data_IF_253084189146
#
_entry.id   IF_253084189146
#
_cell.length_a   1.000
_cell.length_b   1.000
_cell.length_c   1.000
_cell.angle_alpha   90.00
_cell.angle_beta   90.00
_cell.angle_gamma   90.00
#
_symmetry.space_group_name_H-M   'P 1'
#
loop_
_entity.id
_entity.type
_entity.pdbx_description
1 polymer ?
#
# COMPACT_ATOMS: atom_id res chain seq x y z
N UNK A 1 22.05 0.65 -2.04
CA UNK A 1 22.67 -1.22 -1.62
C UNK A 1 22.19 -1.55 -3.19
N UNK A 2 23.50 -2.44 -3.12
CA UNK A 2 23.16 -3.30 -4.36
C UNK A 2 22.76 -4.66 -3.71
N UNK A 3 21.48 -5.18 -4.25
CA UNK A 3 20.76 -6.73 -3.70
C UNK A 3 21.48 -7.54 -4.87
N UNK A 4 21.99 -8.60 -4.32
CA UNK A 4 22.13 -10.05 -5.14
C UNK A 4 21.75 -11.09 -4.83
N UNK A 5 22.10 -12.18 -6.03
CA UNK A 5 20.74 -12.80 -5.97
C UNK A 5 20.07 -13.60 -4.51
N UNK A 6 21.41 -13.39 -3.28
CA UNK A 6 20.33 -14.42 -2.20
C UNK A 6 19.65 -13.18 -1.42
N UNK A 7 20.00 -11.70 -1.82
CA UNK A 7 19.29 -10.54 -1.16
C UNK A 7 17.72 -10.82 -1.68
N UNK A 8 17.43 -10.83 -3.59
CA UNK A 8 16.15 -11.34 -3.61
C UNK A 8 15.60 -12.83 -3.55
N UNK A 9 16.32 -13.88 -3.30
CA UNK A 9 15.70 -14.91 -2.56
C UNK A 9 15.36 -14.35 -0.80
N UNK A 10 15.73 -13.84 0.35
CA UNK A 10 15.37 -13.81 1.22
C UNK A 10 13.91 -12.83 1.31
N UNK A 11 13.91 -12.02 0.20
CA UNK A 11 12.87 -11.00 -0.24
C UNK A 11 11.52 -11.74 -0.78
N UNK A 12 11.81 -12.88 -1.43
CA UNK A 12 10.80 -13.63 -1.71
C UNK A 12 10.33 -14.74 -0.55
N UNK A 13 11.41 -14.74 0.55
CA UNK A 13 10.80 -15.99 1.10
C UNK A 13 10.19 -14.71 2.39
N UNK A 14 10.86 -13.75 2.67
CA UNK A 14 9.80 -12.86 3.50
C UNK A 14 8.43 -11.99 2.87
N UNK A 15 8.45 -12.19 1.78
CA UNK A 15 7.22 -11.66 1.16
C UNK A 15 6.16 -13.15 1.27
N UNK A 16 6.48 -14.76 1.15
CA UNK A 16 5.87 -15.13 1.81
C UNK A 16 5.31 -15.42 2.87
N UNK A 17 6.49 -15.57 3.63
CA UNK A 17 5.80 -15.28 5.02
C UNK A 17 6.64 -14.50 6.07
N UNK A 18 6.24 -13.59 6.43
CA UNK A 18 7.07 -12.69 7.34
C UNK A 18 7.47 -13.09 8.66
N UNK A 19 7.08 -13.55 9.27
CA UNK A 19 6.89 -14.33 10.81
C UNK A 19 8.01 -15.26 10.75
N UNK A 20 8.62 -15.75 9.61
CA UNK A 20 9.60 -16.56 9.32
C UNK A 20 10.57 -16.61 10.57
N UNK A 21 11.14 -17.58 11.54
CA UNK A 21 12.40 -17.44 12.11
C UNK A 21 13.07 -17.30 10.87
N UNK A 22 14.74 -16.25 11.74
CA UNK A 22 15.46 -16.42 11.14
C UNK A 22 16.85 -17.37 10.82
N UNK A 23 16.68 -18.55 11.40
CA UNK A 23 17.32 -19.70 11.24
C UNK A 23 16.75 -20.44 10.51
N UNK A 24 15.31 -20.77 10.30
CA UNK A 24 14.44 -21.60 9.06
C UNK A 24 14.62 -20.60 7.69
N UNK A 25 14.75 -19.18 7.37
CA UNK A 25 15.00 -18.40 6.65
C UNK A 25 16.01 -18.33 5.92
N UNK A 26 17.36 -18.43 7.27
CA UNK A 26 19.10 -19.18 6.74
C UNK A 26 19.28 -19.99 5.58
N UNK A 27 18.52 -21.33 6.52
CA UNK A 27 18.28 -22.68 5.63
C UNK A 27 17.98 -22.29 4.24
N UNK A 28 16.42 -21.92 3.97
CA UNK A 28 15.82 -21.55 2.64
C UNK A 28 16.33 -21.01 2.00
N UNK A 29 17.76 -20.28 2.00
CA UNK A 29 18.28 -19.09 1.20
C UNK A 29 19.62 -19.54 1.46
N UNK A 30 20.05 -20.96 2.04
CA UNK A 30 21.81 -21.27 2.09
C UNK A 30 23.19 -20.53 2.68
N UNK A 31 22.57 -19.66 4.03
CA UNK A 31 23.13 -19.50 4.63
C UNK A 31 22.90 -19.60 6.06
N UNK A 32 24.12 -19.43 6.81
CA UNK A 32 24.19 -19.47 8.50
C UNK A 32 23.25 -18.48 8.88
N UNK A 33 22.65 -18.48 10.36
CA UNK A 33 21.41 -17.20 10.92
C UNK A 33 22.39 -16.26 10.86
N UNK A 34 23.62 -15.97 11.50
CA UNK A 34 24.10 -14.48 11.66
C UNK A 34 24.12 -13.87 10.41
N UNK A 35 25.12 -14.55 9.00
CA UNK A 35 24.89 -13.67 8.04
C UNK A 35 23.53 -13.21 7.32
N UNK A 36 22.82 -14.40 7.19
CA UNK A 36 21.47 -14.11 7.04
C UNK A 36 20.48 -12.70 7.73
N UNK A 37 20.98 -12.60 9.21
CA UNK A 37 20.17 -11.39 10.14
C UNK A 37 20.87 -10.59 9.06
N UNK A 38 22.31 -10.23 9.14
CA UNK A 38 22.74 -9.41 9.16
C UNK A 38 22.44 -8.60 7.54
N UNK A 39 22.34 -9.55 6.39
CA UNK A 39 21.40 -9.30 5.38
C UNK A 39 20.13 -8.78 5.47
N UNK A 40 18.92 -9.17 6.19
CA UNK A 40 18.02 -8.42 6.20
C UNK A 40 17.79 -7.48 7.17
N UNK A 41 18.67 -7.15 8.05
CA UNK A 41 18.96 -5.85 8.62
C UNK A 41 19.52 -4.22 7.79
N UNK A 42 20.18 -4.66 6.89
CA UNK A 42 20.76 -3.86 5.67
C UNK A 42 19.72 -3.61 4.88
N UNK A 43 18.62 -4.50 4.39
CA UNK A 43 17.63 -4.64 3.73
C UNK A 43 16.52 -3.16 4.44
N UNK A 44 16.98 -3.55 5.77
CA UNK A 44 15.77 -2.93 6.32
C UNK A 44 15.95 -1.36 6.44
N UNK A 45 17.19 -1.35 6.62
CA UNK A 45 18.25 -0.03 6.85
C UNK A 45 18.02 0.74 5.45
N UNK A 46 18.46 0.06 4.51
CA UNK A 46 18.00 1.10 2.90
C UNK A 46 16.61 1.09 2.34
N UNK A 47 16.06 0.72 3.28
CA UNK A 47 14.78 0.84 2.88
C UNK A 47 13.91 -0.16 2.18
N UNK A 48 14.61 -0.89 1.69
CA UNK A 48 14.41 -2.20 0.65
C UNK A 48 12.87 -2.76 1.17
N UNK A 49 13.27 -2.97 2.58
CA UNK A 49 12.35 -3.46 3.47
C UNK A 49 11.61 -2.56 4.14
N UNK A 50 10.10 -1.78 4.24
CA UNK A 50 9.91 -1.11 4.43
C UNK A 50 9.24 -1.19 6.04
N UNK A 51 8.69 -2.40 6.09
CA UNK A 51 8.55 -2.75 7.15
C UNK A 51 7.53 -4.10 7.28
N UNK A 52 6.98 -4.35 8.30
CA UNK A 52 6.01 -5.57 8.74
C UNK A 52 4.76 -5.36 8.78
N UNK A 53 3.89 -6.11 8.25
CA UNK A 53 2.31 -5.97 8.82
C UNK A 53 1.61 -7.00 8.74
N UNK A 54 0.08 -6.89 9.62
CA UNK A 54 -0.62 -8.07 9.41
C UNK A 54 -1.64 -7.70 9.07
N UNK A 55 -1.74 -8.48 7.71
CA UNK A 55 -2.76 -8.91 6.51
C UNK A 55 -4.14 -9.13 6.95
N UNK A 56 -5.07 -8.22 7.23
CA UNK A 56 -6.55 -8.60 7.85
C UNK A 56 -7.49 -8.56 6.84
N UNK A 57 -7.96 -9.67 7.29
CA UNK A 57 -9.68 -10.63 6.54
C UNK A 57 -10.97 -9.09 6.68
N UNK A 58 -11.24 -8.51 5.72
CA UNK A 58 -11.30 -7.11 5.80
C UNK A 58 -12.97 -8.08 6.38
N UNK A 59 -13.38 -8.47 5.61
CA UNK A 59 -15.16 -8.96 5.77
C UNK A 59 -15.19 -9.49 7.45
N UNK A 60 -13.88 -10.48 7.76
CA UNK A 60 -14.41 -10.85 9.16
C UNK A 60 -14.11 -9.98 10.15
N UNK A 61 -13.31 -8.66 10.35
CA UNK A 61 -13.58 -7.36 10.79
C UNK A 61 -14.41 -6.38 10.55
N UNK A 62 -15.15 -6.73 9.82
CA UNK A 62 -16.96 -5.60 9.45
C UNK A 62 -16.69 -5.09 8.80
N UNK A 63 -15.50 -4.95 7.56
CA UNK A 63 -15.38 -3.79 6.39
C UNK A 63 -15.42 -4.49 5.50
N UNK A 64 -16.93 -4.82 4.70
CA UNK A 64 -17.20 -5.52 3.44
C UNK A 64 -17.42 -4.74 2.30
N UNK A 65 -17.15 -3.40 2.40
CA UNK A 65 -17.15 -2.47 1.08
C UNK A 65 -15.53 -1.90 0.98
N UNK A 66 -15.48 -2.44 -0.37
CA UNK A 66 -14.10 -1.35 -1.27
C UNK A 66 -14.57 -0.61 -2.10
N UNK A 67 -14.23 0.30 -2.40
CA UNK A 67 -15.15 1.83 -3.02
C UNK A 67 -13.52 2.07 -3.52
N UNK A 68 -13.33 2.45 -4.93
CA UNK A 68 -12.01 3.06 -5.99
C UNK A 68 -12.74 4.12 -6.00
N UNK A 69 -12.76 5.35 -5.10
CA UNK A 69 -12.95 7.30 -6.03
C UNK A 69 -11.98 7.51 -6.71
N UNK A 70 -12.44 7.88 -7.75
CA UNK A 70 -11.39 9.01 -8.31
C UNK A 70 -11.67 10.44 -8.40
N UNK A 71 -11.36 11.00 -8.37
CA UNK A 71 -10.59 12.63 -7.86
C UNK A 71 -10.45 13.29 -8.46
N UNK A 72 -11.32 14.18 -9.01
CA UNK A 72 -10.71 15.43 -9.71
C UNK A 72 -10.61 16.92 -8.53
N UNK A 73 -8.63 17.51 -8.62
CA UNK A 73 -9.08 18.88 -8.01
C UNK A 73 -9.29 20.02 -8.78
N UNK A 74 -9.09 21.18 -7.88
CA UNK A 74 -8.53 22.58 -9.13
C UNK A 74 -7.67 23.00 -9.06
N UNK A 75 -7.31 23.02 -10.28
CA UNK A 75 -5.57 23.08 -10.38
C UNK A 75 -4.92 24.47 -10.33
N UNK A 76 -6.02 25.18 -9.03
CA UNK A 76 -5.63 26.34 -9.36
C UNK A 76 -4.08 27.06 -8.42
N UNK A 77 -3.79 26.07 -7.17
CA UNK A 77 -2.25 26.14 -6.92
C UNK A 77 -2.05 24.68 -6.17
N UNK A 78 -0.41 24.68 -6.54
CA UNK A 78 0.19 23.27 -5.28
C UNK A 78 -0.16 23.15 -3.58
N UNK A 79 -0.87 24.15 -3.20
CA UNK A 79 -1.11 24.26 -1.61
C UNK A 79 -2.15 23.48 -1.57
N UNK A 80 -3.42 23.84 -2.30
CA UNK A 80 -4.85 22.81 -2.48
C UNK A 80 -4.47 21.37 -2.21
N UNK A 81 -2.89 21.21 -3.57
CA UNK A 81 -3.04 19.61 -3.94
C UNK A 81 -2.46 19.11 -2.51
N UNK A 82 -2.02 19.75 -1.71
CA UNK A 82 -0.61 18.92 -0.62
C UNK A 82 -1.92 19.28 0.68
N UNK A 83 -2.93 20.35 0.80
CA UNK A 83 -4.01 20.11 1.71
C UNK A 83 -5.04 18.92 1.22
N UNK A 84 -5.35 18.64 0.06
CA UNK A 84 -6.40 17.49 -0.29
C UNK A 84 -5.68 15.91 0.44
N UNK A 85 -4.03 15.96 -0.23
CA UNK A 85 -3.36 15.11 0.24
C UNK A 85 -3.42 14.54 1.39
N UNK A 86 -2.93 15.52 2.59
CA UNK A 86 -2.89 15.19 3.58
C UNK A 86 -4.19 15.20 4.47
N UNK A 87 -5.57 16.17 4.24
CA UNK A 87 -6.94 15.53 4.82
C UNK A 87 -7.43 14.14 4.11
N UNK A 88 -6.73 13.66 3.19
CA UNK A 88 -6.89 12.36 2.52
C UNK A 88 -5.91 10.93 3.56
N UNK A 89 -5.18 11.88 3.97
CA UNK A 89 -4.27 10.83 4.52
C UNK A 89 -4.66 10.29 6.25
N UNK A 90 -5.02 11.52 6.47
CA UNK A 90 -5.61 11.78 8.19
C UNK A 90 -6.99 10.91 8.08
N UNK A 91 -7.64 9.87 6.74
CA UNK A 91 -8.82 9.31 6.95
C UNK A 91 -8.46 8.09 7.32
N UNK A 92 -8.93 7.36 8.29
CA UNK A 92 -8.92 6.12 8.66
C UNK A 92 -9.32 5.01 7.86
N UNK A 93 -10.04 5.58 6.95
CA UNK A 93 -11.06 4.82 6.12
C UNK A 93 -10.53 4.35 4.69
N UNK A 94 -9.40 5.39 4.51
CA UNK A 94 -8.16 5.87 3.32
C UNK A 94 -7.16 4.58 3.34
N UNK A 95 -7.20 3.52 2.24
CA UNK A 95 -6.40 2.70 2.48
C UNK A 95 -4.71 2.62 1.72
N UNK A 96 -5.33 3.51 0.45
CA UNK A 96 -4.54 3.93 -0.72
C UNK A 96 -4.99 5.41 -0.93
N UNK A 97 -3.78 6.10 -1.18
CA UNK A 97 -3.66 7.20 -2.47
C UNK A 97 -2.73 7.31 -3.52
N UNK A 98 -3.11 7.63 -4.66
CA UNK A 98 -2.47 8.20 -5.55
C UNK A 98 -2.77 8.51 -6.75
N UNK A 99 -1.44 9.45 -6.69
CA UNK A 99 -1.64 10.61 -7.93
C UNK A 99 -1.67 9.79 -9.40
N UNK A 100 -2.29 9.88 -10.05
CA UNK A 100 -2.82 9.36 -11.80
C UNK A 100 -2.59 10.54 -12.65
N UNK A 101 -2.06 9.91 -14.10
CA UNK A 101 -2.47 10.05 -15.05
C UNK A 101 -4.12 9.97 -15.60
N UNK A 102 -4.49 10.97 -16.45
CA UNK A 102 -5.64 10.79 -17.48
C UNK A 102 -6.80 11.90 -16.93
N UNK A 103 -8.07 10.94 -16.81
CA UNK A 103 -9.12 11.61 -16.51
C UNK A 103 -9.54 12.78 -15.21
N UNK A 104 -9.00 11.54 -14.54
CA UNK A 104 -9.19 12.07 -12.53
C UNK A 104 -7.53 12.34 -12.04
N UNK A 105 -7.19 13.23 -10.73
CA UNK A 105 -5.96 13.57 -10.65
C UNK A 105 -5.61 12.56 -9.87
N UNK A 106 -6.66 12.10 -9.10
CA UNK A 106 -6.38 11.29 -7.70
C UNK A 106 -7.45 9.82 -7.30
N UNK A 107 -6.93 8.91 -7.39
CA UNK A 107 -7.37 7.34 -6.92
C UNK A 107 -6.93 7.22 -5.80
N UNK A 108 -8.20 7.05 -4.79
CA UNK A 108 -7.86 6.34 -3.50
C UNK A 108 -8.81 5.04 -3.58
N UNK A 109 -8.10 4.06 -2.35
CA UNK A 109 -9.39 2.81 -2.27
C UNK A 109 -9.55 3.44 -0.80
N UNK A 110 -10.98 2.53 -1.13
CA UNK A 110 -11.61 3.13 0.75
C UNK A 110 -11.88 2.08 1.38
N UNK A 111 -11.58 1.53 2.41
CA UNK A 111 -12.50 0.45 2.95
C UNK A 111 -13.34 0.56 4.26
N UNK A 112 -14.64 0.27 4.25
CA UNK A 112 -15.60 0.93 4.69
C UNK A 112 -16.86 -0.38 5.02
N UNK A 113 -17.47 -0.35 6.34
CA UNK A 113 -18.48 -1.54 6.53
C UNK A 113 -19.64 -1.89 5.87
N UNK A 114 -20.00 -0.40 4.98
CA UNK A 114 -21.48 -0.84 3.74
C UNK A 114 -21.52 0.57 3.57
N UNK A 115 -22.63 0.90 2.26
CA UNK A 115 -22.66 2.15 1.85
C UNK A 115 -23.18 3.22 2.42
N UNK A 116 -23.86 3.29 3.56
CA UNK A 116 -24.02 3.66 4.24
C UNK A 116 -23.38 4.80 5.15
N UNK A 117 -22.25 4.36 5.76
CA UNK A 117 -20.84 4.72 6.53
C UNK A 117 -20.35 5.62 4.79
N UNK A 118 -20.04 4.68 3.60
CA UNK A 118 -19.41 5.15 2.78
C UNK A 118 -19.93 6.93 2.28
N UNK A 119 -21.12 6.92 1.79
CA UNK A 119 -21.94 7.62 1.98
C UNK A 119 -22.40 8.93 3.39
N UNK A 120 -22.22 8.56 4.30
CA UNK A 120 -22.33 9.97 5.51
C UNK A 120 -21.05 10.07 5.91
N UNK A 121 -20.19 8.88 5.61
CA UNK A 121 -18.42 9.85 6.24
C UNK A 121 -17.63 9.58 5.41
N UNK A 122 -17.45 9.05 4.18
CA UNK A 122 -15.94 9.37 3.31
C UNK A 122 -16.65 10.55 2.43
N UNK A 123 -17.86 10.28 1.80
CA UNK A 123 -18.01 11.09 0.60
C UNK A 123 -18.27 12.52 1.20
N UNK A 124 -19.14 12.78 1.73
CA UNK A 124 -19.31 14.29 2.63
C UNK A 124 -18.50 14.49 3.47
N UNK A 125 -17.13 14.07 3.74
CA UNK A 125 -15.68 14.74 4.08
C UNK A 125 -15.44 15.29 3.08
N UNK A 126 -15.37 13.98 1.67
CA UNK A 126 -14.50 14.55 0.68
C UNK A 126 -14.94 15.97 0.02
N UNK A 127 -16.30 15.91 -0.08
CA UNK A 127 -17.05 16.81 -0.93
C UNK A 127 -16.89 17.91 -0.20
N UNK A 128 -16.57 18.34 1.01
CA UNK A 128 -16.20 19.18 1.62
C UNK A 128 -15.01 19.84 1.69
N UNK A 129 -14.27 19.39 1.23
CA UNK A 129 -12.79 19.74 0.71
C UNK A 129 -12.45 20.79 -0.52
N UNK A 130 -12.21 21.91 -0.04
CA UNK A 130 -12.45 23.30 -0.93
C UNK A 130 -11.73 22.64 -2.42
N UNK A 131 -10.49 22.30 -2.27
CA UNK A 131 -9.56 21.24 -3.70
C UNK A 131 -10.56 20.51 -4.29
N UNK A 132 -11.84 19.81 -3.87
CA UNK A 132 -12.35 18.56 -4.88
C UNK A 132 -13.39 19.57 -5.41
N UNK A 133 -13.09 18.91 -7.26
CA UNK A 133 -14.17 19.55 -8.33
C UNK A 133 -15.09 18.61 -8.19
N UNK A 134 -14.73 17.38 -8.62
CA UNK A 134 -15.63 15.94 -8.99
C UNK A 134 -15.08 14.73 -8.18
N UNK A 135 -15.79 13.40 -8.13
CA UNK A 135 -15.92 12.47 -7.28
C UNK A 135 -16.52 11.66 -8.27
N UNK A 136 -15.50 10.40 -8.52
CA UNK A 136 -15.94 9.51 -8.89
C UNK A 136 -16.20 8.20 -8.14
N UNK A 137 -17.34 7.44 -7.58
CA UNK A 137 -17.04 6.02 -6.97
C UNK A 137 -17.59 4.65 -7.71
N UNK A 138 -16.52 3.95 -7.71
CA UNK A 138 -16.50 2.88 -8.04
C UNK A 138 -16.74 1.71 -7.12
N UNK A 139 -17.54 0.86 -6.85
CA UNK A 139 -17.49 0.13 -5.76
C UNK A 139 -17.32 -1.60 -6.21
N UNK A 140 -16.28 -2.39 -5.73
CA UNK A 140 -16.25 -3.19 -6.05
C UNK A 140 -16.95 -4.31 -5.58
N UNK A 141 -17.57 -5.01 -6.62
CA UNK A 141 -18.70 -6.06 -6.54
C UNK A 141 -17.76 -7.41 -6.03
N UNK A 142 -16.77 -7.52 -6.39
CA UNK A 142 -15.75 -8.62 -5.65
C UNK A 142 -14.47 -8.32 -6.09
N UNK A 143 -13.34 -8.68 -5.05
CA UNK A 143 -11.82 -8.89 -4.80
C UNK A 143 -11.47 -9.78 -5.11
N UNK A 144 -10.54 -10.47 -6.38
CA UNK A 144 -10.34 -11.37 -6.51
C UNK A 144 -8.29 -11.65 -6.03
N UNK A 145 -8.25 -10.27 -6.45
CA UNK A 145 -6.86 -10.18 -5.61
C UNK A 145 -6.72 -8.80 -4.83
N UNK A 146 -5.83 -8.56 -3.57
CA UNK A 146 -5.75 -7.38 -3.29
C UNK A 146 -4.79 -7.65 -2.22
N UNK A 147 -3.28 -6.85 -2.46
CA UNK A 147 -1.99 -6.88 -1.73
C UNK A 147 -1.18 -8.09 -1.94
N UNK A 148 -1.06 -8.24 -3.36
CA UNK A 148 -0.62 -9.19 -3.53
C UNK A 148 1.14 -9.11 -3.37
N UNK A 149 1.87 -9.94 -3.29
CA UNK A 149 3.56 -10.05 -2.85
C UNK A 149 3.99 -9.32 -4.29
N UNK A 150 5.11 -8.37 -4.37
CA UNK A 150 5.50 -7.84 -5.14
C UNK A 150 6.44 -8.69 -5.75
N UNK A 151 6.32 -8.31 -7.39
CA UNK A 151 6.99 -9.39 -8.40
C UNK A 151 9.02 -8.95 -7.66
N UNK A 152 9.59 -9.51 -6.94
CA UNK A 152 10.82 -9.75 -7.02
C UNK A 152 11.76 -9.70 -8.12
N UNK A 153 12.66 -8.97 -8.71
CA UNK A 153 13.39 -9.49 -9.81
C UNK A 153 14.01 -10.52 -10.21
N UNK A 154 14.50 -11.15 -11.20
CA UNK A 154 15.41 -12.05 -10.96
C UNK A 154 16.59 -12.18 -11.45
N UNK A 155 16.88 -10.10 -11.70
CA UNK A 155 18.10 -10.15 -12.15
C UNK A 155 18.90 -8.77 -11.30
N UNK A 156 19.66 -9.23 -10.63
CA UNK A 156 20.80 -8.04 -9.77
C UNK A 156 20.27 -6.52 -10.09
N UNK A 157 19.52 -5.82 -9.53
CA UNK A 157 19.29 -4.33 -9.86
C UNK A 157 20.25 -3.11 -8.85
N UNK A 158 20.86 -2.44 -9.58
CA UNK A 158 21.30 -1.34 -9.06
C UNK A 158 20.19 -0.70 -8.46
N UNK A 159 20.01 0.30 -7.44
CA UNK A 159 18.84 1.20 -6.78
C UNK A 159 20.05 2.60 -6.81
N UNK A 160 19.61 2.87 -7.67
CA UNK A 160 20.36 4.26 -7.61
C UNK A 160 20.04 5.64 -6.98
#
# INVERSE_FOLDING_TARGET
MQLDAIDLKILRELQADARLPNITLADRVGLSPSPCLRRVKLMEAAGVIEGYRTVLGRAAIGLGLTVFAGIRVERHSHENAETFVDAVLAMSEVVACHLVSGDIDFLIEVVVPDMATYESIVLQRLLSLPAVRDIRSSFAMRSHKAGGALPVPGVVLQLT
#
